data_IF_375120362720
#
_entry.id   IF_375120362720
#
_cell.length_a   1.000
_cell.length_b   1.000
_cell.length_c   1.000
_cell.angle_alpha   90.00
_cell.angle_beta   90.00
_cell.angle_gamma   90.00
#
_symmetry.space_group_name_H-M   'P 1'
#
loop_
_entity.id
_entity.type
_entity.pdbx_description
1 polymer ?
#
# COMPACT_ATOMS: atom_id res chain seq x y z
N UNK A 1 43.92 63.76 58.46
CA UNK A 1 44.37 63.24 57.67
C UNK A 1 43.61 61.86 57.35
N UNK A 2 43.86 61.04 57.86
CA UNK A 2 43.30 59.35 58.04
C UNK A 2 41.78 59.20 57.65
N UNK A 3 41.29 59.80 58.67
CA UNK A 3 39.72 59.74 58.71
C UNK A 3 39.33 60.49 57.35
N UNK A 4 39.77 60.96 56.51
CA UNK A 4 38.93 62.02 55.49
C UNK A 4 39.71 61.43 54.07
N UNK A 5 40.07 60.69 54.34
CA UNK A 5 41.22 59.92 53.46
C UNK A 5 39.57 58.01 53.16
N UNK A 6 39.69 58.04 54.31
CA UNK A 6 38.70 56.84 54.61
C UNK A 6 37.01 57.01 54.13
N UNK A 7 37.20 58.48 54.11
CA UNK A 7 35.44 59.02 53.67
C UNK A 7 35.38 59.29 52.34
N UNK A 8 36.38 59.54 52.03
CA UNK A 8 36.61 59.53 50.34
C UNK A 8 36.66 58.40 49.92
N UNK A 9 37.47 57.43 49.97
CA UNK A 9 37.19 55.69 49.88
C UNK A 9 35.77 54.86 50.69
N UNK A 10 34.86 55.50 50.91
CA UNK A 10 33.53 55.27 51.22
C UNK A 10 32.69 55.46 49.94
N UNK A 11 32.68 56.89 50.14
CA UNK A 11 31.54 57.68 48.86
C UNK A 11 31.98 57.16 47.72
N UNK A 12 33.39 56.65 47.04
CA UNK A 12 33.82 56.56 45.64
C UNK A 12 33.44 55.08 45.55
N UNK A 13 33.46 53.98 46.79
CA UNK A 13 32.61 52.81 47.11
C UNK A 13 31.42 52.57 46.83
N UNK A 14 30.55 53.48 47.63
CA UNK A 14 29.18 53.76 47.43
C UNK A 14 28.28 54.26 45.74
N UNK A 15 29.57 55.37 45.09
CA UNK A 15 29.20 55.52 43.95
C UNK A 15 29.34 54.50 43.20
N UNK A 16 30.14 53.82 43.07
CA UNK A 16 30.25 52.39 41.88
C UNK A 16 29.59 51.75 42.72
N UNK A 17 29.03 51.08 43.97
CA UNK A 17 28.27 50.21 44.13
C UNK A 17 26.35 50.45 43.27
N UNK A 18 26.31 52.05 43.50
CA UNK A 18 24.90 52.55 43.07
C UNK A 18 25.35 52.29 40.81
N UNK A 19 26.32 52.59 40.28
CA UNK A 19 26.44 52.28 39.33
C UNK A 19 26.57 51.02 38.87
N UNK A 20 26.92 50.10 39.37
CA UNK A 20 27.31 48.64 39.21
C UNK A 20 25.24 48.12 39.59
N UNK A 21 24.79 48.15 40.31
CA UNK A 21 23.22 48.10 40.96
C UNK A 21 22.57 48.48 39.56
N UNK A 22 22.77 49.67 39.14
CA UNK A 22 21.66 50.31 37.92
C UNK A 22 22.00 49.55 36.51
N UNK A 23 23.49 49.08 36.56
CA UNK A 23 23.47 48.68 35.08
C UNK A 23 22.96 47.24 35.40
N UNK A 24 23.70 46.86 36.62
CA UNK A 24 22.55 45.29 36.32
C UNK A 24 21.22 44.92 36.22
N UNK A 25 20.30 46.10 36.90
CA UNK A 25 19.29 46.76 36.76
C UNK A 25 18.66 46.60 35.02
N UNK A 26 19.47 47.41 34.25
CA UNK A 26 19.43 47.31 33.08
C UNK A 26 19.73 46.44 32.36
N UNK A 27 20.43 45.44 32.67
CA UNK A 27 20.53 44.29 32.05
C UNK A 27 20.02 43.13 32.24
N UNK A 28 18.93 43.17 33.37
CA UNK A 28 17.96 42.27 34.14
C UNK A 28 16.63 43.14 32.73
N UNK A 29 16.64 44.01 32.96
CA UNK A 29 15.20 44.47 31.79
C UNK A 29 15.71 44.06 30.15
N UNK A 30 16.88 44.21 29.90
CA UNK A 30 17.03 43.87 28.68
C UNK A 30 16.93 42.11 28.41
N UNK A 31 17.40 41.98 29.32
CA UNK A 31 17.38 40.25 29.23
C UNK A 31 15.96 39.53 29.09
N UNK A 32 15.07 40.28 30.07
CA UNK A 32 13.55 39.90 30.12
C UNK A 32 12.67 40.46 28.87
N UNK A 33 13.48 41.51 28.47
CA UNK A 33 12.45 41.87 27.31
C UNK A 33 12.68 41.27 25.84
N UNK A 34 13.82 40.79 25.60
CA UNK A 34 14.60 39.80 24.58
C UNK A 34 14.29 38.38 25.06
N UNK A 35 13.92 37.82 26.42
CA UNK A 35 13.05 36.76 26.29
C UNK A 35 11.90 36.64 25.95
N UNK A 36 11.22 37.53 26.29
CA UNK A 36 9.70 37.94 25.94
C UNK A 36 9.77 37.97 24.12
N UNK A 37 10.38 39.15 23.53
CA UNK A 37 10.46 38.88 22.46
C UNK A 37 10.42 37.62 21.54
N UNK A 38 11.62 36.70 22.07
CA UNK A 38 11.66 35.50 21.38
C UNK A 38 10.57 34.07 21.83
N UNK A 39 10.14 34.49 23.13
CA UNK A 39 9.17 33.90 23.51
C UNK A 39 7.85 34.13 22.62
N UNK A 40 7.41 35.32 21.66
CA UNK A 40 6.54 35.74 21.07
C UNK A 40 6.84 35.05 19.68
N UNK A 41 8.14 35.46 19.40
CA UNK A 41 8.24 34.87 17.94
C UNK A 41 8.13 33.15 18.13
N UNK A 42 8.99 32.46 18.72
CA UNK A 42 8.16 31.19 19.00
C UNK A 42 7.07 30.83 19.43
N UNK A 43 6.07 31.12 19.80
CA UNK A 43 4.59 31.33 19.76
C UNK A 43 3.96 31.58 18.64
N UNK A 44 4.53 32.39 17.41
CA UNK A 44 4.10 32.71 15.83
C UNK A 44 4.50 31.73 15.31
N UNK A 45 5.86 30.69 14.87
CA UNK A 45 6.35 29.86 14.60
C UNK A 45 5.45 28.31 14.80
N UNK A 46 5.47 28.38 16.25
CA UNK A 46 4.26 27.10 16.53
C UNK A 46 2.72 27.26 16.10
N UNK A 47 2.22 27.95 16.40
CA UNK A 47 1.29 28.71 14.99
C UNK A 47 0.87 28.26 13.72
N UNK A 48 2.39 28.79 12.94
CA UNK A 48 2.62 28.29 11.61
C UNK A 48 2.74 26.71 11.58
N UNK A 49 3.77 26.03 12.33
CA UNK A 49 3.74 24.85 11.86
C UNK A 49 2.05 24.12 12.23
N UNK A 50 2.04 24.46 13.43
CA UNK A 50 0.89 23.79 13.54
C UNK A 50 -0.63 24.26 12.36
N UNK A 51 -0.89 25.10 11.93
CA UNK A 51 -1.36 25.24 10.69
C UNK A 51 -1.16 23.99 9.46
N UNK A 52 0.31 24.18 9.20
CA UNK A 52 0.56 23.57 8.28
C UNK A 52 0.81 22.20 8.36
N UNK A 53 0.96 21.72 9.71
CA UNK A 53 0.46 20.15 10.28
C UNK A 53 -1.16 20.41 9.49
N UNK A 54 -1.94 20.80 9.86
CA UNK A 54 -3.82 20.91 10.00
C UNK A 54 -3.64 20.76 8.42
N UNK A 55 -3.49 21.30 7.45
CA UNK A 55 -3.11 21.53 5.76
C UNK A 55 -2.62 19.92 5.43
N UNK A 56 -1.57 19.65 5.99
CA UNK A 56 -0.95 18.35 5.45
C UNK A 56 -1.54 17.13 5.69
N UNK A 57 -2.11 17.30 7.21
CA UNK A 57 -3.24 16.29 7.25
C UNK A 57 -4.63 15.61 6.80
N UNK A 58 -5.23 17.37 5.98
CA UNK A 58 -6.09 17.39 5.27
C UNK A 58 -5.98 16.92 3.67
N UNK A 59 -4.60 16.92 3.07
CA UNK A 59 -4.04 16.56 1.77
C UNK A 59 -3.59 15.01 2.17
N UNK A 60 -3.13 14.68 2.98
CA UNK A 60 -3.33 13.29 3.51
C UNK A 60 -4.26 12.20 3.26
N UNK A 61 -5.50 13.13 3.79
CA UNK A 61 -6.26 12.40 3.92
C UNK A 61 -7.24 12.49 2.93
N UNK A 62 -6.83 13.65 1.68
CA UNK A 62 -7.69 13.07 0.76
C UNK A 62 -6.59 12.11 -0.18
N UNK A 63 -5.37 11.87 -0.24
CA UNK A 63 -4.99 11.38 -0.82
C UNK A 63 -5.51 9.86 -0.46
N UNK A 64 -5.57 9.19 0.89
CA UNK A 64 -6.27 8.11 1.42
C UNK A 64 -7.56 7.79 0.96
N UNK A 65 -8.23 8.75 0.34
CA UNK A 65 -10.21 8.93 0.10
C UNK A 65 -9.62 8.28 -1.19
N UNK A 66 -8.65 8.78 -1.93
CA UNK A 66 -8.35 8.43 -3.45
C UNK A 66 -7.67 7.55 -3.63
N UNK A 67 -6.50 7.33 -3.12
CA UNK A 67 -6.20 5.57 -2.83
C UNK A 67 -7.06 4.71 -2.90
N UNK A 68 -8.10 4.67 -1.86
CA UNK A 68 -8.97 3.89 -1.44
C UNK A 68 -10.01 3.83 -2.72
N UNK A 69 -10.62 4.57 -3.22
CA UNK A 69 -11.49 4.76 -4.30
C UNK A 69 -10.79 4.10 -5.33
N UNK A 70 -9.70 4.36 -5.64
CA UNK A 70 -8.98 3.42 -6.91
C UNK A 70 -8.47 2.26 -6.94
N UNK A 71 -8.29 1.82 -5.33
CA UNK A 71 -8.68 0.05 -5.41
C UNK A 71 -9.87 -0.67 -5.34
N UNK A 72 -11.07 0.58 -5.05
CA UNK A 72 -12.83 -0.25 -4.49
C UNK A 72 -12.91 -0.38 -6.15
N UNK A 73 -12.66 0.94 -7.24
CA UNK A 73 -12.74 0.94 -8.72
C UNK A 73 -11.78 -0.47 -9.16
N UNK A 74 -10.64 -0.43 -8.82
CA UNK A 74 -10.15 -1.72 -9.52
C UNK A 74 -10.55 -2.93 -9.32
N UNK A 75 -11.43 -3.31 -7.86
CA UNK A 75 -11.69 -4.18 -7.39
C UNK A 75 -12.73 -4.78 -7.94
N UNK A 76 -14.09 -3.60 -8.32
CA UNK A 76 -14.67 -3.84 -9.14
C UNK A 76 -14.61 -4.37 -10.45
N UNK A 77 -13.69 -3.51 -11.14
CA UNK A 77 -13.49 -4.08 -12.62
C UNK A 77 -13.04 -5.65 -12.69
N UNK A 78 -11.75 -6.15 -11.42
CA UNK A 78 -11.64 -7.26 -11.57
C UNK A 78 -12.40 -8.68 -11.50
N UNK A 79 -13.65 -8.03 -10.59
CA UNK A 79 -14.91 -8.90 -10.12
C UNK A 79 -15.57 -8.97 -11.59
N UNK A 80 -15.91 -8.21 -12.58
CA UNK A 80 -16.64 -7.34 -13.14
C UNK A 80 -15.84 -8.89 -14.51
N UNK A 81 -14.71 -8.70 -14.68
CA UNK A 81 -13.81 -9.58 -15.99
C UNK A 81 -13.74 -11.34 -15.17
N UNK A 82 -13.69 -11.29 -14.11
CA UNK A 82 -13.96 -12.96 -13.04
C UNK A 82 -15.23 -13.43 -13.53
N UNK A 83 -16.44 -12.41 -13.11
CA UNK A 83 -17.88 -13.00 -13.50
C UNK A 83 -17.75 -13.24 -14.76
N UNK A 84 -17.36 -12.58 -16.00
CA UNK A 84 -17.40 -12.62 -17.65
C UNK A 84 -16.67 -14.04 -17.66
N UNK A 85 -15.68 -14.08 -17.74
CA UNK A 85 -14.75 -15.12 -17.57
C UNK A 85 -15.67 -16.32 -17.33
N UNK A 86 -16.31 -16.22 -15.95
CA UNK A 86 -17.05 -17.73 -15.56
C UNK A 86 -18.45 -17.64 -16.57
N UNK A 87 -19.18 -16.91 -16.53
CA UNK A 87 -19.85 -16.79 -17.48
C UNK A 87 -19.35 -17.67 -19.16
N UNK A 88 -18.46 -16.87 -19.53
CA UNK A 88 -18.33 -17.39 -20.61
C UNK A 88 -18.05 -18.65 -20.47
N UNK A 89 -17.18 -18.99 -19.74
CA UNK A 89 -16.80 -20.76 -19.13
C UNK A 89 -17.49 -21.46 -19.41
N UNK A 90 -18.87 -21.22 -18.64
CA UNK A 90 -20.41 -21.69 -18.24
C UNK A 90 -20.97 -22.23 -19.81
N UNK A 91 -20.80 -20.67 -20.79
CA UNK A 91 -21.36 -21.28 -21.98
C UNK A 91 -20.57 -21.85 -23.40
N UNK A 92 -19.40 -22.35 -23.20
CA UNK A 92 -18.67 -22.92 -23.59
C UNK A 92 -19.14 -24.45 -23.32
N UNK A 93 -19.08 -24.77 -21.54
CA UNK A 93 -19.41 -25.55 -21.49
C UNK A 93 -20.92 -26.60 -22.29
N UNK A 94 -21.82 -25.61 -22.10
CA UNK A 94 -23.58 -25.84 -22.99
C UNK A 94 -23.13 -25.56 -24.04
N UNK A 95 -22.56 -25.02 -24.61
CA UNK A 95 -22.57 -25.05 -26.48
C UNK A 95 -21.84 -26.53 -26.74
N UNK A 96 -20.72 -26.45 -25.96
CA UNK A 96 -20.41 -27.63 -27.02
C UNK A 96 -21.17 -28.88 -26.79
N UNK A 97 -21.70 -29.43 -25.25
CA UNK A 97 -22.97 -30.36 -24.78
C UNK A 97 -24.08 -30.44 -25.81
N UNK A 98 -24.47 -28.86 -25.88
CA UNK A 98 -25.64 -28.66 -27.14
C UNK A 98 -25.49 -29.38 -28.53
N UNK A 99 -24.06 -28.59 -28.93
CA UNK A 99 -23.43 -28.86 -30.14
C UNK A 99 -23.35 -30.96 -30.54
N UNK A 100 -22.76 -31.46 -29.64
CA UNK A 100 -22.53 -32.60 -29.58
C UNK A 100 -24.19 -33.74 -29.79
N UNK A 101 -25.39 -33.05 -28.77
CA UNK A 101 -26.95 -33.35 -29.17
C UNK A 101 -27.61 -33.27 -30.62
N UNK A 102 -27.39 -31.92 -30.64
CA UNK A 102 -27.75 -31.94 -32.27
C UNK A 102 -26.86 -32.27 -33.19
N UNK A 103 -26.17 -32.55 -33.55
CA UNK A 103 -25.03 -33.17 -34.78
C UNK A 103 -25.59 -34.76 -34.05
N UNK A 104 -25.53 -35.55 -32.94
CA UNK A 104 -25.96 -36.68 -32.91
C UNK A 104 -27.50 -36.67 -33.12
N UNK A 105 -28.61 -36.06 -32.93
CA UNK A 105 -29.82 -36.39 -33.47
C UNK A 105 -29.93 -35.82 -35.18
N UNK A 106 -28.95 -35.04 -35.51
CA UNK A 106 -29.48 -34.80 -36.99
C UNK A 106 -28.88 -36.04 -37.52
N UNK A 107 -27.68 -36.72 -36.84
CA UNK A 107 -27.19 -37.84 -37.90
C UNK A 107 -28.22 -39.32 -37.69
N UNK A 108 -28.73 -39.36 -36.63
CA UNK A 108 -29.83 -40.18 -35.98
C UNK A 108 -30.73 -40.39 -37.35
N UNK A 109 -31.35 -39.10 -37.29
CA UNK A 109 -32.62 -38.85 -38.64
C UNK A 109 -32.05 -39.32 -39.67
N UNK A 110 -30.64 -38.22 -40.20
CA UNK A 110 -30.89 -38.49 -42.06
C UNK A 110 -30.17 -40.53 -41.58
N UNK A 111 -29.75 -41.24 -40.42
CA UNK A 111 -29.96 -42.68 -40.78
C UNK A 111 -31.08 -43.44 -41.05
N UNK A 112 -31.99 -42.62 -39.94
CA UNK A 112 -33.50 -43.05 -40.38
C UNK A 112 -34.05 -43.28 -41.87
N UNK A 113 -33.96 -41.90 -42.09
CA UNK A 113 -34.41 -41.63 -43.57
C UNK A 113 -33.65 -42.43 -44.35
N UNK A 114 -32.53 -42.67 -44.43
CA UNK A 114 -31.92 -43.68 -45.32
C UNK A 114 -32.23 -45.02 -45.42
N UNK A 115 -32.87 -45.35 -44.45
CA UNK A 115 -33.40 -46.73 -44.09
C UNK A 115 -34.51 -46.72 -44.65
N UNK A 116 -35.13 -45.69 -44.48
CA UNK A 116 -36.75 -45.94 -45.79
C UNK A 116 -36.01 -45.35 -47.26
N UNK A 117 -35.07 -45.46 -47.47
CA UNK A 117 -34.77 -45.07 -48.97
C UNK A 117 -35.02 -43.62 -49.53
N UNK A 118 -35.13 -42.75 -48.97
CA UNK A 118 -35.82 -41.22 -49.28
C UNK A 118 -34.10 -40.60 -49.39
N UNK A 119 -33.16 -40.94 -48.99
CA UNK A 119 -31.58 -40.26 -48.82
C UNK A 119 -30.63 -41.35 -48.75
N UNK A 120 -29.40 -40.96 -48.97
CA UNK A 120 -28.31 -41.76 -48.49
C UNK A 120 -27.57 -41.35 -47.40
N UNK A 121 -27.11 -43.01 -46.88
CA UNK A 121 -26.81 -42.84 -45.57
C UNK A 121 -25.17 -42.30 -45.00
N UNK A 122 -25.25 -41.45 -44.21
CA UNK A 122 -24.51 -40.57 -43.86
C UNK A 122 -23.42 -41.02 -43.31
N UNK A 123 -21.96 -40.33 -43.99
CA UNK A 123 -20.61 -40.90 -43.32
C UNK A 123 -20.73 -40.93 -41.94
N UNK A 124 -20.42 -42.49 -41.35
CA UNK A 124 -19.68 -42.77 -40.39
C UNK A 124 -19.57 -41.59 -39.43
N UNK A 125 -20.06 -41.17 -37.90
CA UNK A 125 -19.47 -39.76 -37.69
C UNK A 125 -19.86 -40.54 -36.18
N UNK A 126 -18.38 -40.54 -35.14
CA UNK A 126 -18.29 -41.05 -33.94
C UNK A 126 -18.42 -39.62 -32.91
N UNK A 127 -19.16 -40.43 -31.51
CA UNK A 127 -19.23 -39.19 -30.76
C UNK A 127 -18.90 -39.53 -29.28
N UNK A 128 -17.96 -40.59 -29.19
CA UNK A 128 -17.49 -41.48 -28.14
C UNK A 128 -16.17 -40.59 -28.02
N UNK A 129 -15.31 -39.68 -28.92
CA UNK A 129 -14.39 -38.87 -28.73
C UNK A 129 -13.07 -39.68 -28.12
N UNK A 130 -12.85 -41.41 -28.99
CA UNK A 130 -12.16 -41.89 -29.17
C UNK A 130 -10.67 -41.29 -29.61
N UNK A 131 -9.57 -41.10 -29.69
CA UNK A 131 -8.40 -40.56 -30.32
C UNK A 131 -8.07 -41.08 -31.55
N UNK A 132 -8.60 -42.28 -31.90
CA UNK A 132 -8.29 -43.06 -33.77
C UNK A 132 -9.45 -42.65 -34.46
N UNK A 133 -10.47 -41.50 -33.91
CA UNK A 133 -11.35 -41.73 -34.81
C UNK A 133 -11.33 -40.40 -35.96
N UNK A 134 -11.32 -40.92 -37.24
CA UNK A 134 -11.26 -39.86 -38.57
C UNK A 134 -11.93 -38.97 -38.92
N UNK A 135 -13.39 -39.15 -38.31
CA UNK A 135 -14.35 -38.28 -38.29
C UNK A 135 -15.25 -38.04 -36.98
N UNK A 136 -14.64 -37.34 -36.17
CA UNK A 136 -15.43 -37.27 -34.78
C UNK A 136 -16.28 -36.03 -34.55
N UNK A 137 -17.16 -35.98 -34.14
CA UNK A 137 -17.69 -34.29 -33.42
C UNK A 137 -16.72 -33.74 -32.71
N UNK A 138 -15.74 -34.29 -31.76
CA UNK A 138 -15.33 -33.85 -30.84
C UNK A 138 -13.89 -32.92 -31.43
N UNK A 139 -13.73 -33.34 -32.88
CA UNK A 139 -13.10 -32.65 -33.68
C UNK A 139 -13.17 -31.34 -34.21
N UNK A 140 -14.34 -31.14 -34.76
CA UNK A 140 -15.07 -29.90 -35.05
C UNK A 140 -15.49 -28.84 -34.06
N UNK A 141 -15.38 -29.45 -32.20
CA UNK A 141 -15.07 -28.75 -30.96
C UNK A 141 -13.71 -28.27 -31.30
N UNK A 142 -12.51 -28.61 -31.21
CA UNK A 142 -11.20 -28.78 -31.20
C UNK A 142 -11.05 -27.65 -32.44
N UNK A 143 -11.32 -28.00 -33.53
CA UNK A 143 -11.01 -26.84 -34.01
C UNK A 143 -11.65 -25.37 -34.02
N UNK A 144 -13.05 -25.38 -33.28
CA UNK A 144 -13.39 -23.91 -33.48
C UNK A 144 -12.20 -23.66 -32.32
N UNK A 145 -11.36 -23.93 -31.07
CA UNK A 145 -10.84 -23.90 -30.35
C UNK A 145 -9.42 -22.95 -30.78
N UNK A 146 -9.15 -23.47 -32.54
CA UNK A 146 -8.00 -23.47 -33.15
C UNK A 146 -8.23 -22.08 -34.24
N UNK A 147 -9.33 -21.87 -34.15
CA UNK A 147 -9.63 -20.74 -34.87
C UNK A 147 -9.31 -19.39 -34.80
N UNK A 148 -7.79 -19.13 -35.29
CA UNK A 148 -7.71 -17.90 -35.08
C UNK A 148 -7.87 -17.04 -36.20
N UNK A 149 -8.12 -17.72 -37.35
CA UNK A 149 -8.36 -16.60 -38.06
C UNK A 149 -9.18 -15.57 -38.22
N UNK A 150 -9.17 -14.08 -37.88
CA UNK A 150 -10.46 -13.62 -37.88
C UNK A 150 -9.45 -12.70 -38.71
N UNK A 151 -9.95 -12.38 -40.21
CA UNK A 151 -9.46 -11.27 -40.97
C UNK A 151 -10.46 -9.88 -40.91
N UNK A 152 -10.25 -8.84 -40.38
CA UNK A 152 -11.25 -7.72 -40.93
C UNK A 152 -11.73 -7.05 -39.06
N UNK A 153 -12.54 -6.26 -39.47
CA UNK A 153 -13.00 -5.58 -38.45
C UNK A 153 -14.17 -6.20 -37.77
N UNK A 154 -13.64 -7.37 -36.82
CA UNK A 154 -15.07 -8.25 -36.23
C UNK A 154 -15.42 -7.84 -34.65
N UNK A 155 -16.73 -7.40 -34.91
CA UNK A 155 -17.64 -6.97 -33.44
C UNK A 155 -17.57 -8.09 -32.46
N UNK A 156 -17.40 -7.96 -31.32
CA UNK A 156 -17.62 -8.66 -30.19
C UNK A 156 -18.97 -9.63 -30.25
N UNK A 157 -20.14 -9.08 -30.91
CA UNK A 157 -20.95 -10.16 -31.25
C UNK A 157 -21.25 -11.26 -32.02
N UNK A 158 -20.17 -11.25 -32.73
CA UNK A 158 -19.92 -12.27 -33.80
C UNK A 158 -18.92 -13.25 -33.52
N UNK A 159 -18.07 -12.73 -32.32
CA UNK A 159 -17.00 -14.03 -31.66
C UNK A 159 -17.44 -15.33 -30.93
N UNK A 160 -17.16 -16.47 -31.09
CA UNK A 160 -17.35 -17.87 -30.79
C UNK A 160 -17.21 -17.60 -29.13
N UNK A 161 -18.08 -18.57 -28.71
CA UNK A 161 -17.69 -18.10 -26.86
C UNK A 161 -15.89 -18.87 -26.39
N UNK A 162 -15.68 -19.12 -27.31
CA UNK A 162 -13.89 -19.74 -26.78
C UNK A 162 -13.40 -18.34 -27.28
N UNK A 163 -13.70 -17.93 -28.41
CA UNK A 163 -12.57 -16.28 -28.69
C UNK A 163 -13.13 -15.62 -28.03
N UNK A 164 -14.70 -15.18 -27.61
CA UNK A 164 -14.94 -14.64 -26.17
C UNK A 164 -14.03 -14.49 -25.21
N UNK A 165 -13.66 -15.61 -24.59
CA UNK A 165 -12.47 -15.87 -23.36
C UNK A 165 -11.36 -15.77 -24.10
N UNK A 166 -10.91 -15.95 -24.85
CA UNK A 166 -9.14 -15.68 -25.46
C UNK A 166 -8.99 -13.77 -24.96
N UNK A 167 -10.02 -13.36 -25.77
CA UNK A 167 -10.04 -11.88 -25.34
C UNK A 167 -10.71 -11.64 -24.38
N UNK A 168 -11.11 -12.02 -23.16
CA UNK A 168 -11.33 -11.00 -22.02
C UNK A 168 -10.33 -11.93 -21.31
N UNK A 169 -9.33 -12.94 -21.55
CA UNK A 169 -8.33 -13.35 -21.15
C UNK A 169 -6.74 -12.23 -20.96
N UNK A 170 -6.81 -11.94 -22.22
CA UNK A 170 -6.43 -10.89 -22.93
C UNK A 170 -6.33 -8.87 -22.50
N UNK A 171 -7.64 -8.99 -22.57
CA UNK A 171 -8.01 -8.03 -21.81
C UNK A 171 -7.84 -7.58 -20.18
N UNK A 172 -7.93 -9.22 -19.53
CA UNK A 172 -7.39 -9.06 -18.22
C UNK A 172 -5.77 -8.98 -18.06
N UNK A 173 -5.28 -9.85 -18.69
CA UNK A 173 -4.13 -9.58 -18.57
C UNK A 173 -3.39 -8.13 -19.07
N UNK A 174 -3.94 -7.47 -20.27
CA UNK A 174 -3.60 -5.81 -20.48
C UNK A 174 -4.14 -4.88 -19.25
N UNK A 175 -5.10 -4.76 -18.61
CA UNK A 175 -5.65 -4.12 -17.31
C UNK A 175 -4.29 -4.76 -16.24
N UNK A 176 -4.42 -5.49 -16.28
CA UNK A 176 -2.82 -5.96 -15.25
C UNK A 176 -1.12 -5.35 -15.57
N UNK A 177 -1.32 -4.68 -16.97
CA UNK A 177 0.15 -4.44 -16.98
C UNK A 177 0.69 -5.51 -18.13
N UNK A 178 0.44 -6.96 -18.11
CA UNK A 178 0.82 -7.53 -18.66
C UNK A 178 0.65 -7.34 -20.11
N UNK A 179 1.70 -6.74 -20.88
CA UNK A 179 2.07 -6.65 -22.60
C UNK A 179 2.42 -7.76 -22.73
N UNK A 180 1.87 -8.88 -23.57
CA UNK A 180 2.95 -9.77 -24.33
C UNK A 180 3.90 -9.24 -25.26
N UNK A 181 5.07 -9.43 -24.46
CA UNK A 181 6.37 -8.43 -25.71
C UNK A 181 6.61 -9.26 -26.72
N UNK A 182 6.10 -8.78 -27.78
CA UNK A 182 7.27 -8.36 -28.86
C UNK A 182 8.39 -8.87 -28.61
N UNK A 183 8.94 -10.00 -28.98
CA UNK A 183 10.59 -10.21 -28.19
C UNK A 183 11.06 -8.84 -29.21
N UNK A 184 11.30 -7.77 -29.00
CA UNK A 184 12.19 -6.25 -28.85
C UNK A 184 13.10 -6.47 -27.85
N UNK A 185 14.46 -6.74 -28.45
CA UNK A 185 15.78 -6.34 -27.87
C UNK A 185 15.85 -5.36 -27.42
N UNK A 186 16.61 -4.80 -26.04
CA UNK A 186 16.81 -3.69 -25.25
C UNK A 186 16.03 -2.68 -25.29
N UNK A 187 15.95 -2.28 -24.30
CA UNK A 187 17.13 -1.75 -23.18
C UNK A 187 16.92 -1.95 -21.93
N UNK A 188 17.83 -1.71 -20.59
CA UNK A 188 17.90 -1.38 -19.47
C UNK A 188 18.49 -0.41 -19.16
N UNK A 189 17.44 0.04 -18.36
CA UNK A 189 17.56 1.51 -17.86
C UNK A 189 18.99 2.06 -17.66
N UNK A 190 19.91 2.99 -17.41
CA UNK A 190 21.38 3.45 -17.89
C UNK A 190 21.20 3.54 -16.00
N UNK A 191 21.61 3.32 -15.04
CA UNK A 191 22.22 3.46 -13.65
C UNK A 191 22.76 5.27 -14.19
N UNK A 192 22.67 5.86 -13.20
CA UNK A 192 23.63 7.23 -13.46
C UNK A 192 24.75 6.82 -12.68
N UNK A 193 25.60 7.82 -13.66
CA UNK A 193 27.40 7.50 -13.25
C UNK A 193 27.71 8.43 -11.81
N UNK A 194 28.31 7.48 -10.96
CA UNK A 194 28.52 8.19 -9.81
C UNK A 194 30.36 8.53 -10.15
N UNK A 195 30.93 10.03 -10.52
CA UNK A 195 31.89 10.49 -10.29
C UNK A 195 32.76 9.98 -9.27
N UNK A 196 33.68 9.32 -9.49
CA UNK A 196 34.92 9.13 -8.11
C UNK A 196 35.86 9.99 -9.19
N UNK A 197 36.57 10.93 -7.88
CA UNK A 197 37.82 11.70 -8.07
C UNK A 197 39.47 10.72 -8.34
N UNK A 198 39.59 11.12 -8.94
CA UNK A 198 41.38 10.51 -9.39
C UNK A 198 42.06 11.01 -7.90
N UNK A 199 42.90 10.20 -7.15
CA UNK A 199 44.28 10.07 -6.87
C UNK A 199 44.96 9.04 -7.04
N UNK A 200 46.42 9.47 -7.33
CA UNK A 200 47.26 8.45 -7.78
C UNK A 200 47.77 7.64 -6.43
N UNK A 201 48.46 6.07 -6.68
CA UNK A 201 49.62 5.91 -5.78
C UNK A 201 49.62 4.69 -5.00
N UNK A 202 50.72 3.99 -5.24
CA UNK A 202 51.53 2.71 -4.44
C UNK A 202 51.18 1.39 -4.03
N UNK A 203 52.09 0.67 -4.40
CA UNK A 203 51.57 -0.96 -4.18
C UNK A 203 51.49 -1.16 -2.62
N UNK A 204 50.73 -1.89 -2.19
CA UNK A 204 51.13 -3.45 -1.51
C UNK A 204 50.76 -4.36 -0.93
N UNK A 205 51.14 -5.28 -1.32
CA UNK A 205 50.54 -6.76 -0.56
C UNK A 205 49.61 -6.91 0.61
N UNK A 206 49.12 -7.72 0.90
CA UNK A 206 48.38 -8.16 1.81
C UNK A 206 47.04 -9.26 2.14
N UNK A 207 47.42 -10.83 2.46
CA UNK A 207 46.14 -11.54 2.31
C UNK A 207 45.25 -11.30 3.56
N UNK A 208 43.69 -12.49 2.66
CA UNK A 208 43.02 -12.81 3.84
C UNK A 208 42.18 -11.43 4.78
N UNK A 209 40.71 -11.63 4.46
CA UNK A 209 39.73 -12.06 5.35
C UNK A 209 38.44 -12.23 4.89
N UNK A 210 37.63 -13.34 4.15
CA UNK A 210 36.16 -12.90 3.80
C UNK A 210 35.40 -12.74 4.97
N UNK A 211 34.74 -11.72 4.92
CA UNK A 211 33.75 -11.57 5.83
C UNK A 211 32.78 -11.14 5.34
N UNK A 212 31.75 -12.44 5.26
CA UNK A 212 30.25 -12.10 4.85
C UNK A 212 29.51 -11.58 6.18
N UNK A 213 28.32 -10.58 5.56
CA UNK A 213 27.66 -10.26 6.23
C UNK A 213 26.33 -10.95 6.96
N UNK A 214 26.58 -11.57 8.14
CA UNK A 214 25.51 -12.39 8.31
C UNK A 214 24.98 -11.54 9.75
N UNK A 215 24.03 -11.09 9.22
CA UNK A 215 22.46 -10.13 10.14
C UNK A 215 21.83 -11.38 10.87
N UNK A 216 22.73 -11.25 12.02
CA UNK A 216 21.66 -12.35 13.28
C UNK A 216 20.32 -11.38 14.10
N UNK A 217 19.55 -11.76 13.46
CA UNK A 217 18.22 -11.59 14.15
C UNK A 217 18.59 -12.00 16.07
N UNK A 218 18.01 -11.04 16.71
CA UNK A 218 17.68 -12.17 17.91
C UNK A 218 16.54 -10.89 18.58
N UNK A 219 15.61 -11.98 18.93
CA UNK A 219 14.78 -11.83 19.68
C UNK A 219 14.54 -12.15 21.14
N UNK A 220 14.40 -10.99 22.46
CA UNK A 220 13.71 -10.84 23.49
C UNK A 220 14.34 -12.07 24.53
N UNK A 221 15.10 -11.44 25.76
CA UNK A 221 13.61 -12.13 27.26
C UNK A 221 14.41 -10.90 28.20
N UNK A 222 13.77 -11.35 29.19
CA UNK A 222 13.35 -9.86 29.82
C UNK A 222 13.86 -9.70 31.40
N UNK A 223 13.21 -8.56 31.69
CA UNK A 223 13.54 -7.80 32.95
C UNK A 223 12.50 -7.03 33.95
N UNK A 224 12.36 -8.15 34.78
CA UNK A 224 10.83 -7.84 36.08
C UNK A 224 11.13 -6.84 36.24
N UNK A 225 9.93 -6.11 36.61
CA UNK A 225 8.74 -5.31 37.87
C UNK A 225 9.64 -5.04 38.73
N UNK A 226 9.71 -4.27 39.68
CA UNK A 226 9.62 -4.09 40.89
C UNK A 226 9.51 -2.56 41.31
N UNK A 227 8.20 -2.34 41.86
CA UNK A 227 8.03 -0.88 42.18
C UNK A 227 8.56 -0.81 43.58
N UNK A 228 9.07 -0.11 44.24
CA UNK A 228 9.44 -0.11 45.88
C UNK A 228 9.70 1.23 45.48
N UNK A 229 9.14 2.34 45.63
CA UNK A 229 8.76 4.00 46.83
C UNK A 229 8.94 3.59 48.60
N UNK A 230 9.63 3.81 48.95
CA UNK A 230 9.74 3.93 50.31
C UNK A 230 10.16 5.49 50.14
N UNK A 231 8.82 5.81 51.13
CA UNK A 231 8.60 6.66 52.30
C UNK A 231 9.50 8.16 52.41
N UNK A 232 8.81 9.47 52.66
CA UNK A 232 9.16 10.01 53.38
C UNK A 232 8.16 10.38 54.07
N UNK A 233 7.53 10.29 54.88
CA UNK A 233 6.59 10.63 56.22
C UNK A 233 6.62 12.12 56.85
N UNK A 234 5.80 12.51 57.19
CA UNK A 234 5.23 13.89 58.09
C UNK A 234 4.60 14.86 57.70
N UNK A 235 3.31 15.68 57.62
CA UNK A 235 2.72 16.11 59.47
C UNK A 235 1.57 15.65 59.53
N UNK A 236 0.76 15.32 60.41
CA UNK A 236 -0.87 14.76 60.68
C UNK A 236 -1.47 16.09 61.22
N UNK A 237 -2.42 15.97 60.82
CA UNK A 237 -4.09 16.50 61.43
C UNK A 237 -5.30 16.01 60.47
N UNK A 238 -6.14 15.31 61.46
CA UNK A 238 -7.22 15.24 62.32
C UNK A 238 -8.37 15.67 62.12
N UNK A 239 -9.46 14.73 62.01
CA UNK A 239 -10.83 14.41 62.39
C UNK A 239 -11.26 13.54 61.44
N UNK A 240 -12.05 12.58 61.96
CA UNK A 240 -13.49 12.28 62.43
C UNK A 240 -14.10 13.34 61.51
N UNK A 241 -15.57 12.70 61.35
CA UNK A 241 -16.22 11.48 61.67
C UNK A 241 -17.71 10.61 60.71
N UNK A 242 -18.08 9.72 60.90
CA UNK A 242 -18.85 8.90 61.08
C UNK A 242 -19.93 9.15 59.46
N UNK A 243 -20.49 7.65 59.04
CA UNK A 243 -21.97 7.17 58.89
C UNK A 243 -23.13 8.36 58.14
N UNK A 244 -24.06 7.95 57.04
CA UNK A 244 -25.26 7.82 57.24
C UNK A 244 -25.74 7.70 55.72
N UNK A 245 -26.14 6.85 55.10
CA UNK A 245 -27.30 5.91 54.98
C UNK A 245 -28.19 6.16 54.50
N UNK A 246 -29.25 5.67 54.04
CA UNK A 246 -30.82 5.45 53.15
C UNK A 246 -30.85 6.61 52.14
N UNK A 247 -31.69 6.60 50.94
CA UNK A 247 -32.38 5.38 49.88
C UNK A 247 -33.37 5.87 49.01
N UNK A 248 -34.11 5.03 48.46
CA UNK A 248 -35.32 5.72 47.81
C UNK A 248 -34.94 6.63 46.35
N UNK A 249 -35.68 6.28 44.84
CA UNK A 249 -36.72 6.77 44.23
C UNK A 249 -37.19 7.63 44.42
N UNK A 250 -37.15 8.98 42.81
CA UNK A 250 -38.31 8.64 42.16
C UNK A 250 -37.79 9.18 41.18
N UNK A 251 -39.72 8.77 40.27
CA UNK A 251 -39.35 9.41 38.58
C UNK A 251 -40.38 10.61 38.81
N UNK A 252 -39.65 11.38 37.84
CA UNK A 252 -41.05 12.05 36.71
C UNK A 252 -40.50 12.22 35.52
#
# INVERSE_FOLDING_TARGET
LQIQTLQKKVVSLENALVCMTKEFETEVLKLQQQAMVENQAGQVEIFKLQQLLQMKDKEMNRIKKLAKNILDERTEVERFFLDALHQVKKQILFSRKHYKQVAQTAFNLKMREACVGRMEYPKIRTFDGREHSTNSVNQDLMEADKWTDIQGNVDIGDLTWEQKEKVLRLLFAKMNGFVPRKYSQSSRPPVPDYVVPDDETTKESGDENKLQDQTFITQQVPILNSTGELLIRNIQKGSQESDTNENSNLIT
#
